data_IF_020859756072
#
_entry.id   IF_020859756072
#
_cell.length_a   1.000
_cell.length_b   1.000
_cell.length_c   1.000
_cell.angle_alpha   90.00
_cell.angle_beta   90.00
_cell.angle_gamma   90.00
#
_symmetry.space_group_name_H-M   'P 1'
#
loop_
_entity.id
_entity.type
_entity.pdbx_description
1 polymer ?
#
# COMPACT_ATOMS: atom_id res chain seq x y z
N UNK A 1 -15.02 1.88 41.14
CA UNK A 1 -14.40 1.99 40.14
C UNK A 1 -14.92 2.11 39.02
N UNK A 2 -14.97 3.65 38.23
CA UNK A 2 -15.44 3.87 37.49
C UNK A 2 -15.01 3.11 36.08
N UNK A 3 -16.59 2.87 35.32
CA UNK A 3 -16.37 2.22 33.80
C UNK A 3 -15.90 3.07 32.75
N UNK A 4 -15.22 2.84 31.61
CA UNK A 4 -15.54 3.69 30.68
C UNK A 4 -17.18 3.26 30.03
N UNK A 5 -17.76 4.33 29.49
CA UNK A 5 -18.87 4.08 28.82
C UNK A 5 -18.73 3.59 27.16
N UNK A 6 -17.31 3.54 26.68
CA UNK A 6 -17.03 2.45 25.59
C UNK A 6 -15.40 2.54 25.48
N UNK A 7 -15.13 0.71 24.68
CA UNK A 7 -14.28 0.23 25.26
C UNK A 7 -13.01 1.04 24.61
N UNK A 8 -11.65 1.06 24.75
CA UNK A 8 -10.48 1.68 24.09
C UNK A 8 -10.18 1.18 22.45
N UNK A 9 -10.59 0.08 22.16
CA UNK A 9 -10.69 -0.30 20.32
C UNK A 9 -11.59 0.12 19.76
N UNK A 10 -12.87 0.84 20.35
CA UNK A 10 -13.65 1.96 19.39
C UNK A 10 -12.94 3.16 19.23
N UNK A 11 -11.96 3.39 20.19
CA UNK A 11 -11.93 5.54 20.57
C UNK A 11 -11.09 5.82 18.88
N UNK A 12 -10.49 5.55 18.05
CA UNK A 12 -10.48 5.48 16.79
C UNK A 12 -11.17 5.54 16.02
N UNK A 13 -12.31 4.87 15.88
CA UNK A 13 -13.53 4.55 15.09
C UNK A 13 -14.73 5.84 15.22
N UNK A 14 -14.92 6.19 16.68
CA UNK A 14 -15.06 7.09 17.50
C UNK A 14 -14.99 8.56 16.95
N UNK A 15 -13.34 8.89 17.20
CA UNK A 15 -12.35 10.15 16.33
C UNK A 15 -12.74 10.53 15.08
N UNK A 16 -12.72 9.21 14.09
CA UNK A 16 -13.41 9.65 12.83
C UNK A 16 -14.60 9.82 13.06
N UNK A 17 -15.97 9.55 13.43
CA UNK A 17 -16.91 9.99 13.59
C UNK A 17 -17.26 11.46 14.28
N UNK A 18 -16.19 12.44 14.69
CA UNK A 18 -16.17 13.36 15.32
C UNK A 18 -15.68 14.50 14.81
N UNK A 19 -15.63 16.28 14.89
CA UNK A 19 -14.87 16.69 14.73
C UNK A 19 -14.00 17.10 13.16
N UNK A 20 -13.07 17.46 12.93
CA UNK A 20 -12.73 17.62 11.47
C UNK A 20 -12.52 16.31 10.79
N UNK A 21 -12.72 14.91 11.16
CA UNK A 21 -12.75 13.80 10.43
C UNK A 21 -13.52 13.29 9.57
N UNK A 22 -14.95 14.10 10.42
CA UNK A 22 -16.00 13.84 10.02
C UNK A 22 -16.70 14.68 8.53
N UNK A 23 -16.02 15.61 8.69
CA UNK A 23 -15.83 16.72 7.25
C UNK A 23 -14.76 16.26 6.40
N UNK A 24 -14.10 15.03 6.53
CA UNK A 24 -13.52 14.26 5.32
C UNK A 24 -14.66 13.60 4.38
N UNK A 25 -13.82 13.65 3.19
CA UNK A 25 -14.70 12.89 2.08
C UNK A 25 -15.07 11.65 2.04
N UNK A 26 -16.21 11.22 1.90
CA UNK A 26 -16.85 9.45 1.84
C UNK A 26 -15.53 8.23 1.41
N UNK A 27 -15.05 9.32 -0.14
CA UNK A 27 -14.37 8.05 -0.83
C UNK A 27 -13.24 7.97 0.28
N UNK A 28 -12.30 8.94 1.03
CA UNK A 28 -11.48 9.09 1.35
C UNK A 28 -11.39 8.27 2.46
N UNK A 29 -12.45 8.38 3.32
CA UNK A 29 -13.15 7.55 4.64
C UNK A 29 -12.81 6.15 4.22
N UNK A 30 -13.78 5.49 3.23
CA UNK A 30 -13.69 4.00 2.96
C UNK A 30 -11.85 3.43 2.15
N UNK A 31 -11.55 4.73 1.90
CA UNK A 31 -9.71 4.13 1.57
C UNK A 31 -9.44 4.00 2.75
N UNK A 32 -9.51 4.20 4.06
CA UNK A 32 -8.92 4.12 5.41
C UNK A 32 -9.38 2.73 5.76
N UNK A 33 -10.28 2.30 5.58
CA UNK A 33 -11.14 0.67 5.41
C UNK A 33 -9.94 -0.23 5.53
N UNK A 34 -8.99 -0.77 6.57
CA UNK A 34 -8.23 -2.33 6.27
C UNK A 34 -8.70 -3.30 5.40
N UNK A 35 -7.86 -3.39 4.20
CA UNK A 35 -8.26 -4.89 3.90
C UNK A 35 -7.05 -5.72 3.76
N UNK A 36 -7.14 -6.76 4.05
CA UNK A 36 -6.52 -8.22 4.01
C UNK A 36 -5.34 -7.89 2.83
N UNK A 37 -3.84 -8.02 3.26
CA UNK A 37 -2.93 -7.82 1.69
C UNK A 37 -2.66 -9.02 1.52
N UNK A 38 -2.25 -9.41 0.10
CA UNK A 38 -1.99 -10.26 -0.35
C UNK A 38 -0.94 -11.33 0.48
N UNK A 39 -0.76 -12.47 0.45
CA UNK A 39 -0.48 -13.15 1.30
C UNK A 39 1.09 -13.40 0.68
N UNK A 40 2.14 -13.05 1.07
CA UNK A 40 3.67 -12.95 0.75
C UNK A 40 4.82 -14.11 1.42
N UNK A 41 4.69 -14.09 2.70
CA UNK A 41 5.61 -15.17 3.83
C UNK A 41 5.04 -16.78 3.77
N UNK A 42 3.48 -16.43 3.46
CA UNK A 42 3.09 -17.63 3.48
C UNK A 42 2.23 -18.17 2.14
N UNK A 43 1.63 -19.63 2.07
CA UNK A 43 0.89 -20.10 0.87
C UNK A 43 -0.46 -20.22 1.57
N UNK A 44 -1.40 -19.51 0.73
CA UNK A 44 -2.63 -20.00 1.10
C UNK A 44 -3.69 -21.07 1.10
N UNK A 45 -4.14 -21.93 1.92
CA UNK A 45 -4.73 -23.33 1.43
C UNK A 45 -5.74 -23.33 -0.10
N UNK A 46 -6.64 -21.99 -0.13
CA UNK A 46 -7.30 -21.69 -1.15
C UNK A 46 -8.61 -22.46 -0.81
N UNK A 47 -8.84 -23.53 0.42
CA UNK A 47 -10.22 -24.02 0.74
C UNK A 47 -10.66 -23.76 1.97
N UNK A 48 -11.94 -23.84 2.03
CA UNK A 48 -12.60 -23.24 3.08
C UNK A 48 -12.52 -24.96 4.38
N UNK A 49 -12.37 -26.54 3.67
CA UNK A 49 -12.60 -27.68 4.61
C UNK A 49 -11.60 -28.32 4.18
N UNK A 50 -11.25 -28.83 4.88
CA UNK A 50 -10.21 -30.28 4.96
C UNK A 50 -10.34 -31.54 5.50
N UNK A 51 -10.50 -32.44 4.59
CA UNK A 51 -10.78 -33.65 5.76
C UNK A 51 -9.32 -33.89 6.65
N UNK A 52 -9.66 -34.52 7.72
CA UNK A 52 -8.30 -34.36 8.46
C UNK A 52 -7.81 -35.96 8.06
N UNK A 53 -6.33 -35.66 7.52
CA UNK A 53 -5.72 -37.13 7.49
C UNK A 53 -5.69 -38.56 7.88
N UNK A 54 -5.96 -38.30 9.64
CA UNK A 54 -6.11 -39.22 10.53
C UNK A 54 -7.68 -39.59 10.96
N UNK A 55 -8.44 -38.63 10.84
CA UNK A 55 -9.93 -39.07 11.33
C UNK A 55 -10.79 -39.08 10.14
N UNK A 56 -10.44 -38.78 9.16
CA UNK A 56 -11.41 -38.66 7.80
C UNK A 56 -12.47 -37.75 7.88
N UNK A 57 -12.64 -36.81 9.10
CA UNK A 57 -13.99 -35.87 9.64
C UNK A 57 -13.37 -34.60 8.75
N UNK A 58 -14.41 -34.12 8.58
CA UNK A 58 -14.34 -32.41 8.02
C UNK A 58 -14.01 -31.54 8.62
N UNK A 59 -12.86 -30.78 8.55
CA UNK A 59 -12.38 -29.83 9.43
C UNK A 59 -12.54 -28.44 9.11
N UNK A 60 -12.86 -27.06 9.49
CA UNK A 60 -13.15 -25.93 9.01
C UNK A 60 -11.38 -25.38 9.11
N UNK A 61 -10.77 -24.86 7.43
CA UNK A 61 -9.24 -24.25 8.02
C UNK A 61 -9.66 -23.23 7.68
N UNK A 62 -8.82 -22.02 8.13
CA UNK A 62 -8.56 -20.57 8.62
C UNK A 62 -6.97 -20.12 7.70
N UNK A 63 -7.08 -19.13 7.26
CA UNK A 63 -5.76 -18.46 6.58
C UNK A 63 -5.14 -17.37 7.03
N UNK A 64 -4.35 -17.69 7.98
CA UNK A 64 -3.94 -16.49 9.13
C UNK A 64 -2.44 -15.98 8.73
N UNK A 65 -2.59 -14.87 8.21
CA UNK A 65 -1.18 -14.28 7.83
C UNK A 65 -0.01 -14.08 9.15
N UNK A 66 1.16 -14.18 8.89
CA UNK A 66 1.63 -14.12 9.59
C UNK A 66 2.32 -12.50 9.60
N UNK A 67 2.67 -12.08 10.87
CA UNK A 67 2.39 -10.93 11.01
C UNK A 67 4.19 -10.33 11.06
N UNK A 68 4.38 -9.16 10.12
CA UNK A 68 5.63 -8.56 9.69
C UNK A 68 6.08 -7.38 10.16
N UNK A 69 6.58 -6.98 10.37
CA UNK A 69 7.15 -5.82 10.85
C UNK A 69 8.08 -5.27 9.25
N UNK A 70 7.44 -3.90 8.94
CA UNK A 70 8.23 -3.04 8.41
C UNK A 70 9.32 -2.10 8.97
N UNK A 71 10.22 -2.07 8.89
CA UNK A 71 11.45 -0.84 9.00
C UNK A 71 11.21 0.25 8.43
N UNK A 72 11.35 1.33 9.14
CA UNK A 72 10.97 2.73 8.91
C UNK A 72 11.93 3.15 7.46
N UNK A 73 12.88 2.06 7.15
CA UNK A 73 13.74 2.22 5.53
C UNK A 73 12.68 1.34 4.51
N UNK A 74 11.77 0.58 4.70
CA UNK A 74 10.72 0.08 3.96
C UNK A 74 9.80 1.02 3.32
N UNK A 75 9.82 2.37 4.11
CA UNK A 75 8.85 3.76 3.99
C UNK A 75 9.60 4.49 2.24
N UNK A 76 10.99 4.21 2.58
CA UNK A 76 11.92 5.36 1.78
C UNK A 76 12.11 3.95 0.17
N UNK A 77 11.74 2.66 0.10
CA UNK A 77 11.71 1.93 -0.63
C UNK A 77 10.68 1.64 -1.67
N UNK A 78 11.15 0.29 -2.45
CA UNK A 78 9.90 -0.36 -2.46
C UNK A 78 9.83 -2.39 -2.80
N UNK A 79 8.96 -2.86 -1.63
CA UNK A 79 9.54 -4.02 -0.85
C UNK A 79 8.69 -5.07 -1.23
N UNK A 80 7.28 -4.56 -2.06
CA UNK A 80 6.30 -5.69 -3.17
C UNK A 80 5.69 -6.51 -1.79
N UNK A 81 5.49 -5.93 -0.56
CA UNK A 81 4.68 -6.44 0.54
C UNK A 81 5.59 -7.39 1.69
N UNK A 82 7.08 -7.20 1.16
CA UNK A 82 7.98 -8.03 2.19
C UNK A 82 8.25 -7.17 3.20
N UNK A 83 8.73 -7.92 4.19
CA UNK A 83 9.28 -7.23 5.74
C UNK A 83 10.02 -8.15 6.22
N UNK A 84 10.25 -7.77 7.42
CA UNK A 84 10.96 -8.68 8.27
C UNK A 84 10.01 -9.45 9.27
N UNK A 85 10.15 -10.96 8.91
CA UNK A 85 9.89 -11.81 10.04
C UNK A 85 10.50 -12.11 11.03
N UNK A 86 10.36 -12.18 12.78
CA UNK A 86 10.33 -12.27 13.91
C UNK A 86 9.75 -13.75 14.61
N UNK A 87 10.48 -14.72 14.41
CA UNK A 87 10.06 -15.82 14.87
C UNK A 87 10.78 -16.67 16.06
N UNK A 88 10.61 -18.40 15.93
CA UNK A 88 11.56 -18.95 16.46
C UNK A 88 11.59 -19.66 15.54
N UNK A 89 12.61 -20.99 15.43
CA UNK A 89 12.92 -22.32 14.94
C UNK A 89 13.48 -23.13 15.76
N UNK A 90 13.37 -24.52 15.87
CA UNK A 90 13.80 -25.63 16.15
C UNK A 90 15.17 -25.85 16.26
N UNK A 91 16.39 -26.36 16.59
CA UNK A 91 17.52 -26.67 16.46
C UNK A 91 17.33 -27.97 15.67
N UNK A 92 17.91 -28.15 14.32
CA UNK A 92 17.71 -29.59 13.59
C UNK A 92 16.32 -29.86 13.42
N UNK A 93 15.65 -28.45 13.19
CA UNK A 93 13.99 -29.10 12.88
C UNK A 93 13.17 -29.79 13.50
N UNK A 94 13.90 -30.39 14.74
CA UNK A 94 13.55 -31.34 15.67
C UNK A 94 12.66 -30.29 16.80
N UNK A 95 11.56 -30.78 17.07
CA UNK A 95 10.65 -29.91 18.20
C UNK A 95 11.50 -30.12 19.72
N UNK A 96 11.98 -31.53 19.83
CA UNK A 96 12.59 -31.64 21.46
C UNK A 96 13.66 -31.34 21.28
N UNK A 97 14.78 -30.53 20.44
CA UNK A 97 15.53 -29.58 20.63
C UNK A 97 15.19 -28.23 20.90
N UNK A 98 16.06 -27.75 21.42
CA UNK A 98 16.08 -26.67 21.68
C UNK A 98 15.46 -25.16 20.51
N UNK A 99 14.91 -24.41 21.36
CA UNK A 99 13.65 -23.26 20.37
C UNK A 99 15.03 -21.99 20.46
N UNK A 100 14.99 -21.51 18.98
CA UNK A 100 15.78 -20.23 18.74
C UNK A 100 15.35 -19.31 18.34
N UNK A 101 15.55 -17.80 18.44
CA UNK A 101 14.69 -16.69 18.16
C UNK A 101 15.33 -16.82 16.66
N UNK A 102 14.71 -16.48 15.72
CA UNK A 102 15.44 -16.16 14.35
C UNK A 102 14.41 -15.39 13.65
N UNK A 103 14.96 -14.09 13.42
CA UNK A 103 14.62 -13.08 12.28
C UNK A 103 15.03 -13.11 11.17
N UNK A 104 13.77 -12.98 9.80
CA UNK A 104 14.51 -13.57 8.19
C UNK A 104 14.49 -11.94 7.47
N UNK A 105 15.14 -11.90 7.22
CA UNK A 105 15.51 -10.37 6.17
C UNK A 105 15.32 -10.78 4.92
N UNK A 106 14.37 -9.72 4.27
CA UNK A 106 14.51 -9.37 3.00
C UNK A 106 15.94 -9.12 1.87
N UNK A 107 16.14 -9.66 0.86
CA UNK A 107 17.25 -9.21 0.50
C UNK A 107 16.74 -8.03 -0.35
N UNK A 108 18.00 -6.90 -0.37
CA UNK A 108 17.48 -5.44 -0.98
C UNK A 108 18.41 -4.99 -2.00
N UNK A 109 17.92 -4.93 -2.99
CA UNK A 109 18.67 -4.47 -4.40
C UNK A 109 18.16 -2.73 -4.73
N UNK A 110 19.98 -2.18 -4.92
CA UNK A 110 19.62 -1.13 -5.82
C UNK A 110 19.60 -0.77 -6.38
N UNK A 111 18.37 -0.04 -7.08
CA UNK A 111 18.07 -0.30 -9.31
C UNK A 111 18.32 0.78 -9.49
N UNK A 112 17.89 1.17 -10.84
CA UNK A 112 17.46 2.16 -11.51
C UNK A 112 15.91 1.77 -12.34
N UNK A 113 14.41 2.50 -11.41
CA UNK A 113 13.60 2.60 -12.49
C UNK A 113 12.67 3.99 -13.04
N UNK A 114 13.06 3.43 -14.55
CA UNK A 114 12.43 4.85 -15.42
C UNK A 114 11.02 5.09 -15.39
N UNK A 115 10.57 6.18 -15.31
CA UNK A 115 8.76 6.43 -15.01
C UNK A 115 8.60 7.23 -16.32
N UNK A 116 7.60 6.60 -17.60
CA UNK A 116 7.10 7.57 -18.62
C UNK A 116 6.26 8.45 -17.82
N UNK A 117 5.53 8.33 -17.09
CA UNK A 117 4.96 9.08 -16.82
C UNK A 117 5.33 10.72 -16.48
N UNK A 118 6.47 10.18 -15.50
CA UNK A 118 6.83 11.23 -14.26
C UNK A 118 8.11 11.94 -15.22
N UNK A 119 8.40 11.01 -16.30
CA UNK A 119 9.89 11.26 -17.58
C UNK A 119 11.15 11.57 -16.45
N UNK A 120 11.13 10.90 -15.43
CA UNK A 120 12.44 10.47 -14.31
C UNK A 120 12.93 9.33 -14.41
N UNK A 121 13.91 8.99 -13.78
CA UNK A 121 14.65 7.87 -13.48
C UNK A 121 15.06 8.28 -11.85
N UNK A 122 14.59 6.83 -11.24
CA UNK A 122 14.86 6.78 -9.91
C UNK A 122 15.96 5.58 -9.17
N UNK A 123 16.27 5.89 -8.39
CA UNK A 123 17.24 5.21 -7.59
C UNK A 123 16.89 4.40 -6.44
N UNK A 124 16.06 3.31 -6.45
CA UNK A 124 15.42 2.61 -5.62
C UNK A 124 16.02 1.75 -4.79
N UNK A 125 15.75 1.55 -3.35
CA UNK A 125 15.88 -0.09 -2.77
C UNK A 125 15.02 -0.85 -2.91
N UNK A 126 14.56 -1.67 -3.75
CA UNK A 126 13.96 -2.92 -4.56
C UNK A 126 14.28 -4.35 -4.19
N UNK A 127 13.15 -5.13 -4.10
CA UNK A 127 13.05 -6.37 -3.54
C UNK A 127 13.10 -7.08 -4.69
N UNK A 128 13.97 -8.14 -5.11
CA UNK A 128 13.40 -9.80 -6.17
C UNK A 128 12.32 -9.47 -6.63
N UNK A 129 11.31 -9.59 -5.47
CA UNK A 129 10.05 -9.83 -6.15
C UNK A 129 9.09 -8.69 -6.02
N UNK A 130 9.61 -7.44 -6.02
CA UNK A 130 9.14 -6.49 -6.52
C UNK A 130 10.05 -6.68 -8.21
N UNK A 131 10.62 -6.76 -8.54
CA UNK A 131 11.12 -6.86 -9.92
C UNK A 131 10.14 -7.64 -10.70
N UNK A 132 10.29 -8.39 -10.36
CA UNK A 132 9.25 -9.95 -10.54
C UNK A 132 7.70 -9.25 -10.64
N UNK A 133 7.45 -8.47 -9.92
CA UNK A 133 5.76 -8.13 -10.06
C UNK A 133 5.88 -6.61 -11.23
N UNK A 134 6.36 -6.19 -11.04
CA UNK A 134 6.88 -4.69 -12.39
C UNK A 134 7.29 -5.45 -13.55
N UNK A 135 7.59 -7.39 -13.63
CA UNK A 135 7.66 -7.45 -15.04
C UNK A 135 6.51 -8.02 -15.25
N UNK A 136 5.64 -8.63 -14.63
CA UNK A 136 3.84 -9.07 -14.54
C UNK A 136 3.26 -8.34 -14.50
N UNK A 137 3.42 -6.82 -14.17
CA UNK A 137 2.57 -5.62 -14.49
C UNK A 137 2.93 -5.48 -15.96
N UNK A 138 3.98 -5.44 -16.58
CA UNK A 138 4.39 -4.93 -17.80
C UNK A 138 4.63 -3.35 -18.01
N UNK A 139 5.38 -3.07 -16.78
CA UNK A 139 6.08 -1.92 -16.78
C UNK A 139 6.02 -0.79 -15.22
N UNK A 140 6.86 -0.64 -14.69
CA UNK A 140 6.78 0.67 -13.82
C UNK A 140 5.71 1.26 -13.31
N UNK A 141 5.25 1.96 -14.11
CA UNK A 141 4.06 2.80 -13.53
C UNK A 141 2.95 2.28 -13.92
N UNK A 142 2.98 0.72 -14.61
CA UNK A 142 1.76 0.35 -14.35
C UNK A 142 1.40 -0.76 -12.82
N UNK A 143 2.47 -1.30 -12.52
CA UNK A 143 2.40 -2.15 -11.15
C UNK A 143 2.55 -1.03 -10.01
N UNK A 144 2.72 0.19 -10.39
CA UNK A 144 2.21 1.15 -9.01
C UNK A 144 0.92 2.00 -9.28
N UNK A 145 0.36 2.11 -10.27
CA UNK A 145 -0.80 2.20 -10.55
C UNK A 145 -2.29 1.04 -10.50
N UNK A 146 -1.56 -0.07 -10.53
CA UNK A 146 -2.46 -1.37 -10.35
C UNK A 146 -2.39 -1.30 -8.99
N UNK A 147 -1.00 -1.69 -8.46
CA UNK A 147 -1.29 -2.00 -7.18
C UNK A 147 -2.04 -1.06 -5.56
N UNK A 148 -2.65 -1.93 -4.70
CA UNK A 148 -3.46 -1.50 -3.52
C UNK A 148 -2.35 -1.17 -2.37
N UNK A 149 -3.02 0.36 -1.86
CA UNK A 149 -2.20 0.69 -0.32
C UNK A 149 -1.65 -0.17 -0.04
N UNK A 150 -1.88 -1.40 0.36
CA UNK A 150 -2.24 -2.93 1.79
C UNK A 150 -1.26 -3.66 0.78
N UNK A 151 -1.15 -3.40 -0.45
CA UNK A 151 0.33 -4.80 -1.24
C UNK A 151 1.45 -3.78 -1.28
N UNK A 152 1.55 -1.98 -1.08
CA UNK A 152 2.34 -1.74 -1.86
C UNK A 152 3.15 -1.60 -0.74
N UNK A 153 2.47 -1.14 0.45
CA UNK A 153 2.89 -0.52 1.32
C UNK A 153 4.19 0.10 1.57
N UNK A 154 4.36 1.33 1.03
CA UNK A 154 5.47 1.96 1.19
C UNK A 154 4.99 3.62 1.06
N UNK A 155 5.54 4.77 1.58
CA UNK A 155 5.06 5.98 1.58
C UNK A 155 5.49 6.03 -0.02
N UNK A 156 6.67 6.53 -0.23
CA UNK A 156 7.37 6.69 -0.99
C UNK A 156 6.39 5.91 -2.70
N UNK A 157 6.21 4.51 -2.44
CA UNK A 157 5.33 4.27 -3.93
C UNK A 157 3.88 5.00 -3.59
N UNK A 158 3.58 5.20 -2.57
CA UNK A 158 1.94 6.30 -2.91
C UNK A 158 2.21 7.17 -3.02
N UNK A 159 3.01 7.85 -2.80
CA UNK A 159 3.27 9.49 -2.85
C UNK A 159 4.26 9.91 -4.60
N UNK A 160 4.36 8.61 -5.25
CA UNK A 160 5.11 8.36 -6.64
C UNK A 160 3.27 8.18 -6.68
N UNK A 161 2.73 7.09 -6.40
CA UNK A 161 1.30 7.05 -7.56
C UNK A 161 -0.01 8.75 -7.64
N UNK A 162 0.78 8.99 -6.04
CA UNK A 162 -0.19 10.49 -5.98
C UNK A 162 0.64 11.06 -6.90
N UNK A 163 1.45 11.14 -7.80
CA UNK A 163 2.12 12.52 -8.68
C UNK A 163 1.72 11.81 -9.96
N UNK A 164 2.04 9.85 -9.74
CA UNK A 164 1.19 9.95 -11.55
C UNK A 164 0.26 10.70 -11.58
N UNK A 165 -0.69 10.09 -10.82
CA UNK A 165 -2.22 10.49 -10.50
C UNK A 165 -2.61 12.17 -11.11
N UNK A 166 -2.27 12.76 -10.21
CA UNK A 166 -2.26 13.55 -10.24
C UNK A 166 -1.65 14.68 -11.93
N UNK A 167 -0.65 14.29 -12.16
CA UNK A 167 -0.11 14.09 -14.02
C UNK A 167 -0.86 13.89 -14.75
N UNK A 168 -1.69 12.77 -14.55
CA UNK A 168 -2.85 12.47 -15.61
C UNK A 168 -3.91 13.11 -15.27
N UNK A 169 -4.28 13.67 -14.21
CA UNK A 169 -5.49 14.06 -14.01
C UNK A 169 -5.68 15.31 -14.88
N UNK A 170 -4.51 16.19 -14.15
CA UNK A 170 -4.31 17.57 -15.01
C UNK A 170 -3.92 17.42 -16.63
N UNK A 171 -3.26 16.62 -17.13
CA UNK A 171 -3.30 16.74 -18.59
C UNK A 171 -1.97 17.50 -18.61
N UNK A 172 -0.90 17.40 -17.41
CA UNK A 172 0.12 18.41 -17.64
C UNK A 172 0.43 19.06 -18.98
N UNK A 173 0.56 20.36 -19.00
CA UNK A 173 1.29 20.45 -20.28
C UNK A 173 2.41 20.51 -21.03
N UNK A 174 3.60 20.10 -19.18
CA UNK A 174 4.86 20.17 -19.25
C UNK A 174 5.72 18.55 -19.36
N UNK A 175 4.58 17.59 -19.88
CA UNK A 175 4.71 16.31 -20.07
C UNK A 175 5.49 16.46 -21.81
N UNK A 176 6.94 16.40 -21.77
CA UNK A 176 7.28 16.36 -23.26
C UNK A 176 7.05 17.46 -24.28
N UNK A 177 7.39 18.81 -23.81
CA UNK A 177 7.35 19.51 -24.81
C UNK A 177 7.55 20.10 -26.15
N UNK A 178 8.40 19.05 -26.52
CA UNK A 178 9.39 18.91 -27.50
C UNK A 178 8.37 17.72 -28.48
N UNK A 179 7.49 17.03 -27.87
CA UNK A 179 7.14 16.11 -28.56
C UNK A 179 5.56 15.32 -28.05
N UNK A 180 4.34 16.67 -28.56
CA UNK A 180 3.32 16.49 -28.49
C UNK A 180 2.45 15.01 -28.90
N UNK A 181 2.88 14.03 -30.01
CA UNK A 181 2.55 13.26 -30.16
C UNK A 181 2.63 12.24 -29.20
N UNK A 182 4.16 11.74 -28.48
CA UNK A 182 4.65 11.18 -27.24
C UNK A 182 3.79 11.51 -26.30
N UNK A 183 3.31 12.17 -26.11
CA UNK A 183 2.70 12.82 -25.12
C UNK A 183 1.36 11.96 -25.17
N UNK A 184 0.59 12.37 -25.77
CA UNK A 184 -0.92 11.89 -26.34
C UNK A 184 -0.89 9.97 -26.16
N UNK A 185 0.27 9.60 -26.64
CA UNK A 185 0.33 7.85 -26.76
C UNK A 185 0.56 7.80 -25.39
N UNK A 186 1.69 8.64 -24.54
CA UNK A 186 1.37 8.29 -23.06
C UNK A 186 0.00 7.87 -22.60
N UNK A 187 -0.45 9.10 -22.54
CA UNK A 187 -2.20 9.33 -21.87
C UNK A 187 -2.89 8.63 -22.60
N UNK A 188 -3.01 8.39 -23.16
CA UNK A 188 -3.96 7.12 -24.07
C UNK A 188 -3.04 5.84 -23.10
N UNK A 189 -2.35 5.59 -23.05
CA UNK A 189 -1.27 4.08 -22.92
C UNK A 189 -2.07 4.12 -21.27
N UNK A 190 -2.39 5.08 -20.38
CA UNK A 190 -2.40 5.11 -18.83
C UNK A 190 -4.63 5.49 -18.66
N UNK A 191 -4.80 5.81 -20.18
CA UNK A 191 -6.30 6.71 -20.05
C UNK A 191 -7.24 5.12 -19.71
N UNK A 192 -6.13 3.61 -20.44
CA UNK A 192 -7.25 2.26 -20.32
C UNK A 192 -7.20 1.71 -19.00
N UNK A 193 -6.90 2.25 -18.27
CA UNK A 193 -6.77 1.24 -16.99
C UNK A 193 -7.86 2.39 -15.84
N UNK A 194 -8.98 2.81 -16.40
CA UNK A 194 -9.91 2.98 -15.33
C UNK A 194 -10.00 4.16 -14.39
N UNK A 195 -8.86 4.99 -14.07
CA UNK A 195 -8.85 6.12 -13.26
C UNK A 195 -9.35 7.08 -13.27
N UNK A 196 -10.65 6.97 -13.43
CA UNK A 196 -11.05 8.39 -13.82
C UNK A 196 -11.26 9.73 -12.87
N UNK A 197 -10.06 10.72 -13.40
CA UNK A 197 -9.53 11.65 -13.02
C UNK A 197 -10.59 12.33 -11.80
N UNK A 198 -12.09 12.13 -11.46
CA UNK A 198 -12.33 13.16 -10.30
C UNK A 198 -12.20 12.10 -9.04
N UNK A 199 -12.76 11.14 -9.05
CA UNK A 199 -12.58 10.59 -7.46
C UNK A 199 -11.07 10.81 -7.14
N UNK A 200 -9.65 10.33 -7.76
CA UNK A 200 -8.52 10.24 -7.59
C UNK A 200 -8.04 11.63 -7.22
N UNK A 201 -8.60 12.64 -7.70
CA UNK A 201 -8.15 14.54 -7.33
C UNK A 201 -8.86 14.50 -6.02
N UNK A 202 -9.89 14.40 -5.61
CA UNK A 202 -10.47 14.57 -4.46
C UNK A 202 -10.12 13.71 -3.45
N UNK A 203 -9.33 12.54 -4.04
CA UNK A 203 -8.72 11.94 -2.57
C UNK A 203 -7.42 11.47 -2.19
N UNK A 204 -6.50 12.22 -3.34
CA UNK A 204 -5.46 12.22 -3.28
C UNK A 204 -4.70 13.63 -2.77
N UNK A 205 -5.79 14.40 -3.04
CA UNK A 205 -5.23 16.04 -2.56
C UNK A 205 -5.41 16.16 -0.36
N UNK A 206 -5.92 15.46 0.10
CA UNK A 206 -6.44 14.98 0.81
C UNK A 206 -5.34 14.16 2.29
N UNK A 207 -4.61 13.14 1.53
CA UNK A 207 -3.86 12.55 2.42
C UNK A 207 -2.76 13.16 2.37
N UNK A 208 -2.14 14.14 2.01
CA UNK A 208 -1.06 15.37 2.32
C UNK A 208 -1.72 16.19 3.31
N UNK A 209 -3.12 16.79 3.28
CA UNK A 209 -3.61 17.90 3.98
C UNK A 209 -4.06 17.64 5.80
N UNK A 210 -3.63 15.96 5.70
CA UNK A 210 -4.32 15.75 7.09
C UNK A 210 -2.83 14.75 7.89
N UNK A 211 -1.82 14.08 7.27
CA UNK A 211 -0.76 13.95 8.17
C UNK A 211 0.23 14.82 8.43
N UNK A 212 0.87 15.85 7.21
CA UNK A 212 1.48 17.14 7.65
C UNK A 212 0.85 18.62 8.16
N UNK A 213 -0.60 18.32 8.21
CA UNK A 213 -1.38 19.46 8.69
C UNK A 213 -1.84 19.59 9.98
N UNK A 214 -2.14 18.18 10.55
CA UNK A 214 -2.44 18.69 12.20
C UNK A 214 -1.82 19.41 12.93
N UNK A 215 -0.32 19.73 12.32
CA UNK A 215 0.31 21.03 12.92
C UNK A 215 0.21 22.51 12.11
N UNK A 216 -0.32 22.37 11.30
CA UNK A 216 0.22 23.67 10.57
C UNK A 216 -1.74 24.10 10.50
N UNK A 217 -1.83 24.63 11.24
CA UNK A 217 -3.28 25.22 11.74
C UNK A 217 -3.84 26.12 10.89
N UNK A 218 -5.38 25.79 10.79
CA UNK A 218 -6.03 26.55 10.15
C UNK A 218 -6.53 27.41 8.90
N UNK A 219 -5.54 27.30 7.64
CA UNK A 219 -5.67 28.55 6.62
C UNK A 219 -7.08 28.01 5.24
N UNK A 220 -7.61 26.82 5.70
CA UNK A 220 -7.75 26.30 4.09
C UNK A 220 -9.85 26.61 4.52
N UNK A 221 -10.02 27.13 5.41
CA UNK A 221 -11.84 27.59 5.66
C UNK A 221 -12.29 28.41 4.67
N UNK A 222 -11.30 29.17 3.95
CA UNK A 222 -12.30 30.21 3.23
C UNK A 222 -11.45 29.67 1.10
N UNK A 223 -11.73 28.59 1.23
CA UNK A 223 -11.01 28.84 -0.25
C UNK A 223 -12.67 27.45 -1.51
N UNK A 224 -13.36 27.45 -0.42
CA UNK A 224 -14.25 26.42 -1.04
C UNK A 224 -16.02 27.40 -0.95
N UNK A 225 -15.90 28.28 -0.87
CA UNK A 225 -16.80 29.62 -0.74
C UNK A 225 -16.43 30.50 -1.40
N UNK A 226 -16.35 30.39 -3.09
CA UNK A 226 -17.03 31.28 -4.11
C UNK A 226 -17.39 30.65 -5.09
#
# INVERSE_FOLDING_TARGET
MPLFKYPPKVWEALRMKQGIYARLPKHYLKSLEQKEPTPVHWRPLGVQYRANPQTGHKERVQDVPIPIYYPPVSQDGLWGGEGWVSGYRYAKNDKLSTRLKKTWKPQLLKRELYSEILNHKFTITVTGRTLDLIDAAYGFDFYILKTPKEDLNSKLGMDLKRAMLLRLARKDTELYPDDPVKKEKVYEKYKVGGICSEKVLKGVWMREIFCTRCNKRQEFTNIFFL
#
